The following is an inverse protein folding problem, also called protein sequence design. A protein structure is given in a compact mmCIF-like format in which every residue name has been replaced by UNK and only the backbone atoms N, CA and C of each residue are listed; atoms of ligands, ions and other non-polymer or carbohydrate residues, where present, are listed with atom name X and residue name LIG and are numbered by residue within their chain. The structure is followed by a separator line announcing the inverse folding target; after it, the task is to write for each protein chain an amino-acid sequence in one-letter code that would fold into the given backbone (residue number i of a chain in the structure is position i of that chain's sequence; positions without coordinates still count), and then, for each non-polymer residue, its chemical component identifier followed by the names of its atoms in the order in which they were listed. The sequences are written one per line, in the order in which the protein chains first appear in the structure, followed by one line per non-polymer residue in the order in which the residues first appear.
data_IF_940568562607
#
_entry.id   IF_940568562607
#
_cell.length_a   1.000
_cell.length_b   1.000
_cell.length_c   1.000
_cell.angle_alpha   90.00
_cell.angle_beta   90.00
_cell.angle_gamma   90.00
#
_symmetry.space_group_name_H-M   'P 1'
#
loop_
_entity.id
_entity.type
_entity.pdbx_description
1 polymer ?
#
# COMPACT_ATOMS: atom_id res chain seq x y z
N UNK A 1 -67.26 -16.31 -9.22
CA UNK A 1 -65.78 -16.95 -8.69
C UNK A 1 -64.92 -16.95 -9.65
N UNK A 2 -63.19 -16.73 -9.18
CA UNK A 2 -61.91 -16.86 -9.55
C UNK A 2 -61.45 -15.67 -9.24
N UNK A 3 -60.93 -15.44 -7.97
CA UNK A 3 -59.88 -14.69 -7.33
C UNK A 3 -58.35 -14.83 -7.99
N UNK A 4 -57.91 -14.74 -8.73
CA UNK A 4 -56.50 -14.76 -8.65
C UNK A 4 -55.60 -13.70 -8.03
N UNK A 5 -55.18 -14.50 -7.33
CA UNK A 5 -54.31 -14.23 -5.99
C UNK A 5 -52.55 -13.96 -6.79
N UNK A 6 -52.52 -12.91 -7.73
CA UNK A 6 -51.39 -12.63 -7.96
C UNK A 6 -50.34 -12.32 -6.86
N UNK A 7 -49.67 -13.70 -6.40
CA UNK A 7 -48.46 -13.58 -5.11
C UNK A 7 -47.45 -12.61 -5.65
N UNK A 8 -46.86 -11.37 -4.67
CA UNK A 8 -45.87 -10.92 -5.26
C UNK A 8 -44.87 -11.50 -4.83
N UNK A 9 -43.91 -11.74 -6.00
CA UNK A 9 -42.49 -11.82 -5.65
C UNK A 9 -41.15 -10.79 -5.09
N UNK A 10 -41.56 -10.48 -4.24
CA UNK A 10 -40.41 -9.21 -3.94
C UNK A 10 -39.14 -10.09 -4.09
N UNK A 11 -38.60 -9.87 -5.06
CA UNK A 11 -37.06 -10.74 -4.95
C UNK A 11 -36.69 -9.66 -4.16
N UNK A 12 -36.27 -9.52 -2.95
CA UNK A 12 -35.07 -9.13 -1.93
C UNK A 12 -33.69 -9.73 -2.66
N UNK A 13 -33.44 -8.35 -3.73
CA UNK A 13 -31.94 -8.93 -3.99
C UNK A 13 -31.08 -8.07 -2.66
N UNK A 14 -31.06 -8.51 -1.36
CA UNK A 14 -29.75 -8.10 -1.11
C UNK A 14 -28.79 -7.98 -1.45
N UNK A 15 -28.11 -6.77 -1.66
CA UNK A 15 -27.08 -6.84 -2.51
C UNK A 15 -26.17 -7.95 -2.16
N UNK A 16 -25.50 -8.51 -3.27
CA UNK A 16 -24.28 -9.46 -2.42
C UNK A 16 -23.12 -8.35 -2.04
N UNK A 17 -22.50 -8.89 -0.88
CA UNK A 17 -21.66 -8.12 -0.10
C UNK A 17 -20.30 -7.91 -1.44
N UNK A 18 -20.58 -6.95 -1.91
CA UNK A 18 -18.61 -6.47 -2.65
C UNK A 18 -18.22 -6.29 -2.22
N UNK A 19 -17.31 -7.53 -1.69
CA UNK A 19 -15.86 -7.27 -0.98
C UNK A 19 -14.88 -8.22 -1.24
N UNK A 20 -13.97 -7.96 -1.96
CA UNK A 20 -12.70 -8.96 -2.04
C UNK A 20 -12.00 -9.23 -1.17
N UNK A 21 -11.11 -10.60 -1.16
CA UNK A 21 -10.45 -11.00 0.32
C UNK A 21 -9.43 -10.11 -0.09
N UNK A 22 -8.82 -9.95 0.65
CA UNK A 22 -7.00 -9.16 1.14
C UNK A 22 -5.89 -10.91 0.28
N UNK A 23 -5.60 -10.81 0.03
CA UNK A 23 -3.96 -12.18 0.08
C UNK A 23 -2.92 -11.61 0.64
N UNK A 24 -2.39 -12.73 1.58
CA UNK A 24 -1.64 -12.99 2.68
C UNK A 24 -0.24 -12.84 1.76
N UNK A 25 -0.26 -12.68 0.32
CA UNK A 25 0.99 -12.61 0.02
C UNK A 25 0.65 -11.30 -1.19
N UNK A 26 1.29 -10.55 -1.12
CA UNK A 26 1.52 -9.54 -1.63
C UNK A 26 3.04 -9.24 -2.42
N UNK A 27 3.09 -8.98 -3.99
CA UNK A 27 4.60 -8.79 -4.86
C UNK A 27 5.14 -9.89 -4.24
N UNK A 28 4.72 -11.27 -3.91
CA UNK A 28 6.09 -12.17 -3.37
C UNK A 28 6.51 -11.94 -2.27
N UNK A 29 5.74 -11.14 -1.09
CA UNK A 29 6.04 -10.70 -0.16
C UNK A 29 4.92 -11.19 0.78
N UNK A 30 5.30 -11.95 2.07
CA UNK A 30 4.08 -12.36 3.09
C UNK A 30 3.56 -10.95 3.46
N UNK A 31 2.64 -10.77 3.77
CA UNK A 31 1.75 -9.51 4.61
C UNK A 31 1.08 -10.19 5.53
N UNK A 32 0.30 -9.74 6.04
CA UNK A 32 -0.75 -9.98 7.23
C UNK A 32 -2.37 -8.84 6.80
N UNK A 33 -2.91 -9.60 6.22
CA UNK A 33 -4.29 -9.09 5.48
C UNK A 33 -4.69 -7.94 6.44
N UNK A 34 -4.64 -7.79 7.37
CA UNK A 34 -5.32 -7.11 8.54
C UNK A 34 -4.34 -5.39 8.58
N UNK A 35 -3.66 -5.13 8.20
CA UNK A 35 -2.36 -4.25 8.09
C UNK A 35 -2.63 -3.87 6.85
N UNK A 36 -3.48 -4.56 5.56
CA UNK A 36 -3.41 -4.33 4.44
C UNK A 36 -5.25 -3.60 4.23
N UNK A 37 -6.19 -4.46 4.46
CA UNK A 37 -7.36 -3.42 4.83
C UNK A 37 -8.02 -2.54 5.25
N UNK A 38 -7.15 -2.12 6.26
CA UNK A 38 -7.60 -0.21 6.14
C UNK A 38 -6.79 0.56 5.42
N UNK A 39 -5.94 0.35 4.47
CA UNK A 39 -5.57 1.10 3.25
C UNK A 39 -6.11 1.14 1.83
N UNK A 40 -7.10 0.14 2.04
CA UNK A 40 -8.23 -0.35 0.45
C UNK A 40 -8.81 0.62 0.61
N UNK A 41 -9.68 0.85 -0.10
CA UNK A 41 -11.28 1.69 -0.69
C UNK A 41 -12.12 0.59 -0.55
N UNK A 42 -13.41 0.70 -0.39
CA UNK A 42 -14.07 0.06 -0.93
C UNK A 42 -14.45 -0.65 -2.35
N UNK A 43 -14.93 -1.94 -2.36
CA UNK A 43 -14.86 -2.41 -4.03
C UNK A 43 -15.22 -3.59 -4.34
N UNK A 44 -15.85 -4.55 -5.68
CA UNK A 44 -16.08 -5.72 -5.47
C UNK A 44 -14.75 -6.69 -5.76
N UNK A 45 -13.50 -5.92 -6.38
CA UNK A 45 -12.27 -7.09 -7.01
C UNK A 45 -11.10 -6.15 -6.28
N UNK A 46 -10.49 -7.11 -6.08
CA UNK A 46 -8.91 -6.99 -5.54
C UNK A 46 -7.67 -7.38 -6.39
N UNK A 47 -6.91 -6.54 -7.61
CA UNK A 47 -5.69 -6.69 -8.21
C UNK A 47 -4.74 -6.68 -7.79
N UNK A 48 -3.53 -7.88 -7.55
CA UNK A 48 -2.00 -7.22 -7.13
C UNK A 48 -1.49 -7.26 -8.28
N UNK A 49 -0.80 -6.79 -8.90
CA UNK A 49 0.50 -6.88 -10.34
C UNK A 49 1.71 -6.55 -9.52
N UNK A 50 2.76 -7.25 -10.00
CA UNK A 50 4.33 -6.96 -9.44
C UNK A 50 5.16 -6.74 -10.46
N UNK A 51 6.30 -6.39 -10.19
CA UNK A 51 6.78 -5.69 -11.78
C UNK A 51 8.17 -5.68 -10.97
N UNK A 52 9.07 -7.30 -11.42
CA UNK A 52 10.17 -7.63 -10.59
C UNK A 52 10.20 -8.39 -9.40
N UNK A 53 11.07 -9.37 -8.91
CA UNK A 53 11.28 -9.68 -7.83
C UNK A 53 12.37 -9.15 -7.01
N UNK A 54 11.96 -9.02 -5.71
CA UNK A 54 12.34 -8.53 -4.86
C UNK A 54 14.04 -8.74 -4.12
N UNK A 55 14.06 -10.21 -4.69
CA UNK A 55 15.65 -11.30 -4.33
C UNK A 55 16.06 -10.81 -5.83
N UNK A 56 15.86 -10.59 -6.89
CA UNK A 56 16.89 -10.85 -7.64
C UNK A 56 17.02 -9.04 -8.73
N UNK A 57 15.89 -8.38 -8.29
CA UNK A 57 16.32 -7.11 -8.90
C UNK A 57 15.89 -5.89 -7.93
N UNK A 58 16.93 -4.89 -8.46
CA UNK A 58 16.90 -3.79 -7.72
C UNK A 58 15.75 -3.16 -7.31
N UNK A 59 15.01 -2.68 -8.45
CA UNK A 59 13.70 -2.09 -8.60
C UNK A 59 12.47 -2.73 -8.56
N UNK A 60 11.65 -2.99 -7.70
CA UNK A 60 10.37 -3.82 -7.66
C UNK A 60 9.68 -2.27 -7.71
N UNK A 61 8.43 -2.98 -8.35
CA UNK A 61 7.14 -1.92 -8.19
C UNK A 61 6.05 -2.85 -8.15
N UNK A 62 5.00 -2.56 -6.88
CA UNK A 62 4.07 -3.34 -6.51
C UNK A 62 2.38 -2.21 -6.79
N UNK A 63 1.79 -3.09 -7.26
CA UNK A 63 0.42 -2.47 -8.17
C UNK A 63 -1.21 -2.86 -6.95
N UNK A 64 -1.28 -2.72 -6.22
CA UNK A 64 -3.19 -3.21 -5.65
C UNK A 64 -3.76 -2.10 -6.23
N UNK A 65 -4.59 -3.06 -7.05
CA UNK A 65 -5.92 -2.03 -8.06
C UNK A 65 -7.29 -2.71 -6.99
N UNK A 66 -8.12 -1.57 -7.36
CA UNK A 66 -9.55 -2.15 -6.40
C UNK A 66 -10.29 -1.84 -7.49
N UNK A 67 -11.02 -2.61 -8.37
CA UNK A 67 -12.33 -2.63 -9.37
C UNK A 67 -11.16 -1.40 -10.41
N UNK A 68 -10.10 -2.66 -10.97
CA UNK A 68 -8.96 -1.65 -12.40
C UNK A 68 -8.59 -0.34 -11.81
N UNK A 69 -8.72 0.50 -10.35
CA UNK A 69 -8.60 1.54 -10.18
C UNK A 69 -7.31 1.24 -9.04
N UNK A 70 -6.02 2.23 -9.38
CA UNK A 70 -5.34 1.90 -8.47
C UNK A 70 -5.89 2.69 -6.94
N UNK A 71 -5.07 1.39 -6.13
CA UNK A 71 -5.78 1.79 -4.83
C UNK A 71 -4.39 1.87 -3.62
N UNK A 72 -3.07 1.06 -4.27
CA UNK A 72 -1.92 1.04 -3.74
C UNK A 72 -0.82 1.27 -4.30
N UNK A 73 -0.29 1.64 -4.51
CA UNK A 73 1.66 2.06 -5.14
C UNK A 73 2.35 1.38 -4.21
N UNK A 74 3.70 0.60 -4.09
CA UNK A 74 4.60 0.00 -3.33
C UNK A 74 5.73 -0.06 -4.17
N UNK A 75 7.11 0.62 -4.31
CA UNK A 75 8.25 1.09 -4.92
C UNK A 75 9.19 0.59 -3.73
N UNK A 76 10.00 -0.67 -3.88
CA UNK A 76 11.09 -0.77 -3.56
C UNK A 76 12.23 -0.85 -4.08
N UNK A 77 13.59 -0.10 -3.94
CA UNK A 77 14.94 0.06 -4.43
C UNK A 77 15.62 -0.08 -3.25
N UNK A 78 16.61 -1.47 -4.10
CA UNK A 78 17.84 -1.35 -3.35
C UNK A 78 19.08 -0.23 -4.43
N UNK A 79 20.33 0.24 -3.09
CA UNK A 79 21.07 1.65 -3.93
C UNK A 79 22.08 1.63 -2.93
N UNK A 80 22.93 2.28 -3.96
CA UNK A 80 24.49 2.69 -2.61
C UNK A 80 24.15 3.51 -1.49
N UNK A 81 23.63 4.55 -1.62
CA UNK A 81 23.43 5.53 -1.05
C UNK A 81 22.46 5.62 -0.07
N UNK A 82 22.54 6.52 1.05
CA UNK A 82 21.53 6.45 2.37
C UNK A 82 20.67 8.12 1.33
N UNK A 83 19.55 7.64 1.61
CA UNK A 83 18.27 8.83 1.30
C UNK A 83 18.62 9.82 2.44
N UNK A 84 19.00 10.93 2.07
CA UNK A 84 19.30 12.10 3.24
C UNK A 84 18.43 12.87 3.88
N UNK A 85 17.13 12.90 3.25
CA UNK A 85 15.84 13.37 3.38
C UNK A 85 14.83 12.81 2.49
N UNK A 86 14.15 12.02 3.45
CA UNK A 86 13.08 11.04 3.46
C UNK A 86 11.88 12.31 2.58
N UNK A 87 11.71 13.14 3.15
CA UNK A 87 10.53 13.90 3.01
C UNK A 87 10.59 14.83 1.77
N UNK A 88 12.17 14.92 1.53
CA UNK A 88 12.54 15.82 0.00
C UNK A 88 12.28 14.65 -1.09
N UNK A 89 12.65 13.30 -0.56
CA UNK A 89 13.10 12.38 -1.88
C UNK A 89 11.69 12.43 -2.06
N UNK A 90 10.31 12.28 -1.34
CA UNK A 90 9.24 11.87 -1.68
C UNK A 90 7.71 12.85 -2.02
N UNK A 91 8.81 14.20 -1.87
CA UNK A 91 7.74 15.21 -2.30
C UNK A 91 7.10 15.18 -2.83
N UNK A 92 7.02 15.39 -3.91
CA UNK A 92 6.40 14.99 -4.77
C UNK A 92 4.95 13.72 -4.33
N UNK A 93 5.57 12.62 -4.81
CA UNK A 93 4.03 11.67 -3.63
C UNK A 93 3.50 12.38 -2.30
N UNK A 94 4.41 13.03 -1.97
CA UNK A 94 3.61 14.05 -0.52
C UNK A 94 2.65 14.82 -0.94
N UNK A 95 2.75 15.68 -1.57
CA UNK A 95 2.32 17.17 -2.15
C UNK A 95 2.36 17.50 -0.85
N UNK A 96 3.64 18.46 -0.55
CA UNK A 96 4.01 19.09 1.07
C UNK A 96 2.80 20.03 1.29
N UNK A 97 1.92 20.97 0.40
CA UNK A 97 1.24 21.29 0.58
C UNK A 97 0.12 20.66 1.24
N UNK A 98 -0.43 19.59 1.42
CA UNK A 98 -1.71 18.58 1.39
C UNK A 98 -1.01 17.78 2.67
N UNK A 99 -0.37 16.97 2.50
CA UNK A 99 -0.05 15.99 3.66
C UNK A 99 0.54 15.56 4.71
N UNK A 100 1.62 17.03 4.78
CA UNK A 100 2.55 17.60 5.64
C UNK A 100 3.26 16.34 6.12
N UNK A 101 4.01 15.43 5.72
CA UNK A 101 4.46 14.32 6.32
C UNK A 101 5.59 14.50 7.85
N UNK A 102 5.73 13.93 8.43
CA UNK A 102 6.36 13.36 9.57
C UNK A 102 7.81 12.82 9.42
N UNK A 103 8.44 12.51 10.11
CA UNK A 103 9.74 12.06 10.30
C UNK A 103 9.57 10.87 11.16
N UNK A 104 9.52 9.50 10.69
CA UNK A 104 9.20 8.26 11.47
C UNK A 104 10.48 7.29 11.43
N UNK A 105 10.54 6.27 12.59
CA UNK A 105 10.70 4.72 12.28
C UNK A 105 10.54 4.04 11.86
N UNK A 106 10.98 3.46 10.35
CA UNK A 106 9.92 2.36 9.29
C UNK A 106 11.00 1.75 9.55
N UNK A 107 11.79 1.53 10.51
CA UNK A 107 13.09 0.15 10.42
C UNK A 107 14.34 0.83 10.68
N UNK A 108 14.72 2.25 9.84
CA UNK A 108 15.36 3.05 10.87
C UNK A 108 14.96 4.68 10.70
N UNK A 109 14.86 4.90 9.51
CA UNK A 109 14.29 5.99 9.37
C UNK A 109 13.12 6.07 8.20
N UNK A 110 12.71 6.96 7.90
CA UNK A 110 11.79 7.49 7.22
C UNK A 110 11.17 8.38 7.65
N UNK A 111 9.80 8.80 6.78
CA UNK A 111 8.64 9.75 6.41
C UNK A 111 7.38 9.31 6.08
N UNK A 112 6.51 9.71 7.09
CA UNK A 112 4.59 9.30 6.62
C UNK A 112 3.73 10.65 7.15
N UNK A 113 3.05 10.23 5.97
CA UNK A 113 1.55 10.87 6.00
C UNK A 113 0.50 10.17 6.16
N UNK A 114 -1.12 10.41 5.94
CA UNK A 114 -1.94 9.79 5.49
C UNK A 114 -2.11 9.04 4.27
N UNK A 115 -1.12 10.08 3.28
CA UNK A 115 -1.31 9.05 1.71
C UNK A 115 0.08 8.40 1.57
N UNK A 116 0.94 8.04 2.32
CA UNK A 116 2.23 6.92 2.27
C UNK A 116 3.28 7.17 3.21
N UNK A 117 4.04 6.70 2.60
CA UNK A 117 5.39 6.68 3.60
C UNK A 117 6.48 6.52 2.60
N UNK A 118 7.91 6.62 3.16
CA UNK A 118 8.93 6.35 2.79
C UNK A 118 9.93 5.91 3.20
N UNK A 119 10.67 4.64 3.95
CA UNK A 119 11.27 3.99 4.65
C UNK A 119 12.80 3.85 3.89
N UNK A 120 13.69 3.86 4.54
CA UNK A 120 14.89 3.69 4.40
C UNK A 120 16.10 3.15 5.15
N UNK A 121 16.28 1.83 4.89
CA UNK A 121 16.89 0.89 5.58
C UNK A 121 18.25 0.68 5.43
N UNK A 122 19.18 0.28 6.25
CA UNK A 122 20.41 -0.75 5.81
C UNK A 122 20.57 -1.53 4.90
N UNK A 123 20.77 -1.70 3.87
CA UNK A 123 20.84 -3.10 3.11
C UNK A 123 22.33 -3.74 2.10
N UNK A 124 22.77 -4.39 2.80
CA UNK A 124 24.62 -4.24 2.55
C UNK A 124 24.58 -6.08 1.34
N UNK A 125 24.00 -5.81 -0.17
CA UNK A 125 24.04 -6.65 -0.37
C UNK A 125 24.59 -6.30 -2.02
N UNK A 126 25.12 -7.21 -2.69
CA UNK A 126 25.44 -6.90 -4.24
C UNK A 126 25.77 -5.43 -4.57
N UNK A 127 26.59 -4.13 -4.16
CA UNK A 127 26.38 -3.46 -4.35
C UNK A 127 25.54 -2.06 -4.32
N UNK A 128 24.13 -2.65 -3.20
CA UNK A 128 23.76 -1.32 -3.01
C UNK A 128 24.10 -1.75 -1.09
N UNK A 129 23.98 -1.26 -0.77
CA UNK A 129 23.83 -0.57 0.84
C UNK A 129 22.86 -0.12 1.56
N UNK A 130 21.54 0.11 0.57
CA UNK A 130 20.50 0.40 1.44
C UNK A 130 18.96 0.11 0.62
N UNK A 131 18.20 -0.08 1.09
CA UNK A 131 16.75 -0.41 0.72
C UNK A 131 15.81 0.77 0.83
N UNK A 132 15.40 0.87 -0.26
CA UNK A 132 14.13 2.30 0.17
C UNK A 132 13.11 1.56 -0.17
N UNK A 133 11.93 1.63 0.86
CA UNK A 133 9.87 1.09 0.48
C UNK A 133 9.45 2.36 0.84
N UNK A 134 8.80 2.77 -0.34
CA UNK A 134 8.06 3.89 -1.19
C UNK A 134 6.64 3.40 -1.05
N UNK A 135 5.21 3.75 -0.28
CA UNK A 135 4.04 3.36 -0.57
C UNK A 135 2.88 4.44 -0.75
N UNK A 136 1.93 4.55 -1.20
CA UNK A 136 1.09 5.40 -1.43
C UNK A 136 -0.14 5.00 -1.82
N UNK A 137 -1.22 5.64 -0.74
CA UNK A 137 -2.62 5.25 -1.48
C UNK A 137 -3.21 6.19 -2.57
N UNK A 138 -3.20 5.67 -3.20
CA UNK A 138 -3.33 6.41 -4.88
C UNK A 138 -4.59 7.15 -4.99
N UNK A 139 -5.69 6.17 -4.42
CA UNK A 139 -7.15 6.67 -4.46
C UNK A 139 -7.33 7.93 -3.74
N UNK A 140 -6.35 8.30 -2.70
CA UNK A 140 -6.26 9.27 -1.71
C UNK A 140 -6.31 10.66 -2.82
N UNK A 141 -5.82 10.62 -3.67
CA UNK A 141 -5.46 11.42 -5.00
C UNK A 141 -6.64 12.64 -5.92
N UNK A 142 -8.15 11.80 -5.45
CA UNK A 142 -8.95 13.00 -5.28
C UNK A 142 -8.89 14.19 -5.18
N UNK A 143 -8.93 15.50 -5.96
CA UNK A 143 -9.05 16.61 -6.11
C UNK A 143 -9.88 16.78 -5.06
N UNK A 144 -9.83 16.94 -3.85
CA UNK A 144 -10.91 18.20 -3.33
C UNK A 144 -11.12 18.19 -1.49
N UNK A 145 -10.35 17.20 -0.65
CA UNK A 145 -10.04 17.03 0.61
C UNK A 145 -9.18 16.14 1.00
N UNK A 146 -8.33 16.26 1.83
CA UNK A 146 -7.44 15.58 3.17
C UNK A 146 -8.80 14.68 3.20
N UNK A 147 -9.11 13.26 3.24
CA UNK A 147 -9.84 12.25 3.93
C UNK A 147 -10.20 13.30 5.86
N UNK A 148 -11.37 12.77 5.82
CA UNK A 148 -11.77 12.64 7.07
C UNK A 148 -11.19 12.01 8.44
N UNK A 149 -10.92 10.65 7.63
CA UNK A 149 -10.36 9.80 8.10
C UNK A 149 -8.19 9.59 8.56
N UNK A 150 -7.89 9.83 9.39
CA UNK A 150 -6.02 9.82 9.76
C UNK A 150 -5.92 8.31 9.62
N UNK A 151 -5.07 7.96 8.06
CA UNK A 151 -4.74 6.62 7.60
C UNK A 151 -3.30 6.72 7.60
N UNK A 152 -2.44 7.78 8.58
CA UNK A 152 -0.83 7.49 9.60
C UNK A 152 -0.92 6.52 9.74
N UNK A 153 -1.35 6.25 10.80
CA UNK A 153 -1.47 4.60 11.51
C UNK A 153 -1.20 3.32 10.84
N UNK A 154 -2.62 3.14 10.03
CA UNK A 154 -2.48 2.19 9.05
C UNK A 154 -1.21 2.17 8.20
N UNK A 155 -0.86 3.61 7.53
CA UNK A 155 0.15 3.41 6.75
C UNK A 155 1.67 3.09 7.19
N UNK A 156 1.69 3.62 8.45
CA UNK A 156 2.77 3.31 9.53
C UNK A 156 3.26 2.21 9.42
N UNK A 157 1.95 0.92 10.11
CA UNK A 157 2.46 0.09 10.64
C UNK A 157 2.40 -0.96 9.23
N UNK A 158 1.86 -0.50 8.47
CA UNK A 158 1.88 -1.84 6.92
C UNK A 158 3.37 -1.27 6.32
N UNK A 159 4.05 0.04 6.07
CA UNK A 159 5.13 0.54 5.67
C UNK A 159 6.34 -0.55 6.15
N UNK A 160 6.24 -0.52 7.22
CA UNK A 160 7.54 -0.87 8.33
C UNK A 160 7.29 -2.42 8.29
N UNK A 161 6.07 -3.39 8.27
CA UNK A 161 5.71 -4.82 8.15
C UNK A 161 6.60 -4.62 6.52
N UNK A 162 5.94 -4.39 5.82
CA UNK A 162 6.49 -4.70 4.78
C UNK A 162 7.76 -4.55 4.25
N UNK A 163 8.52 -3.16 4.87
CA UNK A 163 10.09 -2.95 4.66
C UNK A 163 10.93 -3.81 5.37
N UNK A 164 10.47 -4.46 6.14
CA UNK A 164 10.91 -5.46 6.87
C UNK A 164 11.07 -7.08 5.96
N UNK A 165 9.58 -7.10 6.02
CA UNK A 165 9.70 -8.47 4.80
C UNK A 165 10.69 -8.06 3.37
N UNK A 166 10.71 -7.23 2.78
CA UNK A 166 10.85 -6.90 1.48
C UNK A 166 12.89 -6.80 1.79
N UNK A 167 13.36 -6.13 2.84
CA UNK A 167 14.38 -6.34 3.05
C UNK A 167 14.94 -7.81 3.41
N UNK A 168 14.15 -9.02 4.40
CA UNK A 168 14.39 -10.23 4.66
C UNK A 168 14.95 -10.80 3.18
N UNK A 169 13.68 -10.72 2.10
CA UNK A 169 13.23 -10.98 0.73
C UNK A 169 14.34 -11.02 -0.07
N UNK A 170 14.99 -9.80 0.01
CA UNK A 170 16.69 -9.34 -0.98
C UNK A 170 17.88 -9.54 -0.54
N UNK A 171 17.60 -10.36 0.86
CA UNK A 171 19.07 -10.63 1.54
C UNK A 171 19.83 -10.43 2.57
N UNK A 172 19.03 -8.51 2.59
CA UNK A 172 19.96 -7.52 3.55
C UNK A 172 19.81 -8.36 5.18
N UNK A 173 20.72 -8.13 5.92
CA UNK A 173 21.36 -8.35 6.74
C UNK A 173 20.19 -7.43 8.04
N UNK A 174 19.24 -8.66 9.00
CA UNK A 174 18.50 -7.97 9.92
C UNK A 174 18.67 -8.25 11.03
#
# INVERSE_FOLDING_TARGET
MAAVCLAALTLTACGADDSYTVPETICGLPVDPALVEPLLPEGGDLKVSAYGDPAADRNVQCVLSVDDEEAVRIVSSRHPERIADPVGASASMFDLRIWKPVPADLGERGAVASNGAIADVPCATDGAKYLTVRMELRWLHVPQKTPDKDYKPAVTEFTRAFTAAAAEKAGCPT
#
